data_IF_411616723175
#
_entry.id   IF_411616723175
#
_cell.length_a   1.000
_cell.length_b   1.000
_cell.length_c   1.000
_cell.angle_alpha   90.00
_cell.angle_beta   90.00
_cell.angle_gamma   90.00
#
_symmetry.space_group_name_H-M   'P 1'
#
loop_
_entity.id
_entity.type
_entity.pdbx_description
1 polymer ?
#
# COMPACT_ATOMS: atom_id res chain seq x y z
N UNK A 1 12.96 9.65 -12.28
CA UNK A 1 13.13 9.75 -11.07
C UNK A 1 11.90 9.24 -10.30
N UNK A 2 12.05 9.22 -9.14
CA UNK A 2 10.73 8.76 -8.02
C UNK A 2 9.82 9.83 -8.60
N UNK A 3 10.38 11.87 -8.35
CA UNK A 3 9.60 12.71 -8.63
C UNK A 3 8.92 13.06 -9.73
N UNK A 4 9.28 12.09 -10.87
CA UNK A 4 8.46 12.25 -12.09
C UNK A 4 7.01 11.75 -12.56
N UNK A 5 7.19 11.05 -11.01
CA UNK A 5 6.00 10.05 -11.35
C UNK A 5 4.55 10.76 -10.97
N UNK A 6 4.64 11.75 -9.89
CA UNK A 6 3.70 13.23 -10.09
C UNK A 6 3.34 13.32 -11.27
N UNK A 7 3.78 13.87 -12.20
CA UNK A 7 3.86 13.92 -13.71
C UNK A 7 3.04 12.94 -14.09
N UNK A 8 3.76 12.00 -14.40
CA UNK A 8 2.94 11.14 -14.83
C UNK A 8 1.37 10.69 -14.65
N UNK A 9 1.17 10.65 -13.49
CA UNK A 9 0.73 10.11 -12.62
C UNK A 9 -0.69 11.23 -12.62
N UNK A 10 -0.47 12.62 -13.40
CA UNK A 10 -1.58 13.21 -13.91
C UNK A 10 -1.92 13.34 -15.32
N UNK A 11 -1.07 12.57 -16.10
CA UNK A 11 -1.75 11.92 -17.61
C UNK A 11 -2.30 10.66 -17.20
N UNK A 12 -2.67 10.13 -16.10
CA UNK A 12 -3.77 9.09 -16.02
C UNK A 12 -4.56 8.74 -14.45
N UNK A 13 -5.28 9.88 -14.84
CA UNK A 13 -6.06 10.37 -14.25
C UNK A 13 -7.32 9.28 -14.09
N UNK A 14 -7.47 8.47 -13.19
CA UNK A 14 -8.51 8.00 -12.52
C UNK A 14 -8.27 6.32 -12.56
N UNK A 15 -6.89 5.60 -13.13
CA UNK A 15 -6.53 4.51 -13.33
C UNK A 15 -5.65 3.67 -11.75
N UNK A 16 -5.74 2.69 -12.01
CA UNK A 16 -5.53 2.20 -10.91
C UNK A 16 -3.97 2.13 -11.12
N UNK A 17 -2.93 2.48 -10.12
CA UNK A 17 -1.56 3.02 -9.66
C UNK A 17 -1.21 1.89 -8.52
N UNK A 18 -0.04 1.23 -9.22
CA UNK A 18 0.79 0.58 -8.05
C UNK A 18 1.83 0.74 -7.82
N UNK A 19 2.23 0.70 -6.61
CA UNK A 19 3.94 1.22 -6.28
C UNK A 19 4.27 -0.19 -5.92
N UNK A 20 5.46 -1.12 -6.16
CA UNK A 20 6.46 -2.33 -6.09
C UNK A 20 7.78 -1.93 -5.72
N UNK A 21 8.49 -2.39 -4.78
CA UNK A 21 9.13 -2.23 -4.21
C UNK A 21 9.94 -3.55 -3.61
N UNK A 22 11.18 -4.25 -4.00
CA UNK A 22 11.59 -4.99 -2.62
C UNK A 22 11.87 -4.10 -2.14
N UNK A 23 11.81 -4.03 -1.02
CA UNK A 23 11.95 -3.51 0.50
C UNK A 23 13.20 -3.61 1.42
N UNK A 24 14.04 -4.80 1.14
CA UNK A 24 14.45 -5.87 2.24
C UNK A 24 14.82 -5.48 3.81
N UNK A 25 13.86 -5.83 4.55
CA UNK A 25 13.16 -5.59 5.68
C UNK A 25 12.41 -4.43 5.84
N UNK A 26 11.09 -4.79 6.11
CA UNK A 26 10.02 -3.54 5.80
C UNK A 26 10.12 -3.08 7.30
N UNK A 27 10.77 -3.28 8.40
CA UNK A 27 11.06 -2.65 9.83
C UNK A 27 12.56 -1.34 9.79
N UNK A 28 12.85 -2.01 9.20
CA UNK A 28 14.63 -1.56 8.53
C UNK A 28 14.32 -0.24 7.95
N UNK A 29 13.64 -0.24 6.59
CA UNK A 29 13.33 0.77 5.61
C UNK A 29 11.96 0.95 5.78
N UNK A 30 10.89 1.35 6.23
CA UNK A 30 10.16 1.78 6.75
C UNK A 30 9.83 3.40 6.05
N UNK A 31 10.95 3.86 7.37
CA UNK A 31 11.01 5.14 7.44
C UNK A 31 11.52 6.17 5.90
N UNK A 32 12.11 5.11 5.48
CA UNK A 32 12.39 5.49 3.71
C UNK A 32 11.39 5.56 2.87
N UNK A 33 10.88 4.30 3.00
CA UNK A 33 9.87 4.08 2.22
C UNK A 33 8.41 5.32 2.19
N UNK A 34 8.19 5.22 3.67
CA UNK A 34 7.65 6.68 3.95
C UNK A 34 7.72 8.28 3.11
N UNK A 35 9.09 8.51 2.86
CA UNK A 35 9.75 9.27 2.57
C UNK A 35 9.74 9.51 1.24
N UNK A 36 10.27 8.18 0.57
CA UNK A 36 10.19 7.76 -0.74
C UNK A 36 8.78 8.02 -1.54
N UNK A 37 7.14 7.80 -0.90
CA UNK A 37 5.85 7.94 -1.50
C UNK A 37 5.59 9.33 -0.95
N UNK A 38 6.08 10.08 -0.20
CA UNK A 38 6.06 11.44 0.14
C UNK A 38 6.76 12.00 -1.07
N UNK A 39 7.58 11.78 -1.93
CA UNK A 39 8.60 12.70 -2.79
C UNK A 39 8.17 12.24 -3.96
N UNK A 40 7.17 11.33 -4.00
CA UNK A 40 6.39 10.73 -5.52
C UNK A 40 5.33 11.79 -5.67
N UNK A 41 4.77 12.04 -4.63
CA UNK A 41 3.62 13.39 -4.49
C UNK A 41 2.62 12.57 -5.45
N UNK A 42 2.18 11.62 -5.40
CA UNK A 42 1.07 10.79 -6.09
C UNK A 42 0.61 9.50 -5.14
N UNK A 43 -0.58 9.98 -5.16
CA UNK A 43 -1.47 8.82 -4.53
C UNK A 43 -1.65 7.49 -4.95
N UNK A 44 -0.51 6.81 -4.59
CA UNK A 44 -0.85 4.97 -4.56
C UNK A 44 -2.40 4.53 -4.55
N UNK A 45 -3.10 3.99 -5.17
CA UNK A 45 -3.93 2.94 -4.69
C UNK A 45 -3.88 1.51 -4.03
N UNK A 46 -2.80 1.04 -4.29
CA UNK A 46 -1.66 -0.34 -3.58
C UNK A 46 -0.32 0.14 -3.96
N UNK A 47 0.46 -0.94 -2.50
CA UNK A 47 2.32 -0.64 -2.54
C UNK A 47 2.18 -2.15 -2.10
N UNK A 48 3.18 -2.91 -3.26
CA UNK A 48 3.59 -4.23 -3.12
C UNK A 48 4.90 -3.91 -2.47
N UNK A 49 5.02 -4.51 -1.46
CA UNK A 49 6.79 -4.77 -0.93
C UNK A 49 6.77 -6.10 -1.07
N UNK A 50 8.25 -6.74 -1.49
CA UNK A 50 8.57 -8.18 -1.58
C UNK A 50 10.09 -7.77 -0.58
N UNK A 51 10.48 -9.15 0.21
CA UNK A 51 11.94 -9.04 1.30
C UNK A 51 10.86 -8.27 1.74
N UNK A 52 9.91 -8.50 3.21
CA UNK A 52 9.79 -7.59 3.90
C UNK A 52 10.25 -8.32 5.40
N UNK A 53 10.61 -9.61 5.44
CA UNK A 53 11.66 -10.27 6.68
C UNK A 53 11.28 -10.06 7.76
N UNK A 54 9.64 -11.14 7.44
CA UNK A 54 8.26 -10.82 8.54
C UNK A 54 8.26 -12.05 9.15
N UNK A 55 9.58 -13.02 9.09
CA UNK A 55 9.76 -13.91 10.96
C UNK A 55 9.77 -13.67 11.83
N UNK A 56 8.62 -13.88 12.79
CA UNK A 56 8.78 -13.43 13.96
C UNK A 56 8.77 -12.46 14.47
N UNK A 57 7.79 -11.06 13.89
CA UNK A 57 8.16 -10.12 13.59
C UNK A 57 7.04 -9.35 14.11
N UNK A 58 7.56 -7.62 14.96
CA UNK A 58 5.90 -6.99 15.62
C UNK A 58 5.16 -6.61 14.19
N UNK A 59 4.50 -5.90 15.00
CA UNK A 59 3.09 -5.40 14.23
C UNK A 59 3.56 -4.79 12.57
N UNK A 60 3.29 -4.98 11.20
CA UNK A 60 3.95 -4.51 10.08
C UNK A 60 3.31 -3.09 10.33
N UNK A 61 4.38 -2.21 10.28
CA UNK A 61 4.06 -0.65 10.59
C UNK A 61 2.44 -0.11 9.30
N UNK A 62 1.86 0.61 9.91
CA UNK A 62 0.86 0.93 9.35
C UNK A 62 1.19 2.44 8.64
N UNK A 63 0.45 2.72 7.21
CA UNK A 63 0.76 3.75 6.20
C UNK A 63 -1.48 4.35 6.99
N UNK A 64 -1.29 5.83 6.83
CA UNK A 64 -2.02 6.61 7.01
C UNK A 64 -3.48 5.85 5.51
N UNK A 65 -4.57 5.63 5.72
CA UNK A 65 -5.80 5.64 4.66
C UNK A 65 -5.37 4.14 3.87
N UNK A 66 -4.45 3.43 4.19
CA UNK A 66 -4.43 1.68 3.59
C UNK A 66 -4.65 0.98 4.71
N UNK A 67 -5.38 -0.43 4.38
CA UNK A 67 -5.18 -1.81 4.74
C UNK A 67 -4.07 -2.41 4.77
N UNK A 68 -3.72 -3.71 5.01
CA UNK A 68 -2.60 -4.00 5.03
C UNK A 68 -2.84 -6.07 5.03
N UNK A 69 -2.14 -6.42 4.01
CA UNK A 69 -2.48 -7.77 4.16
C UNK A 69 -0.53 -8.06 4.05
N UNK A 70 -0.29 -9.36 4.17
CA UNK A 70 0.90 -9.99 4.45
C UNK A 70 0.63 -11.40 4.42
N UNK A 71 1.93 -12.32 4.06
CA UNK A 71 1.94 -13.75 3.86
C UNK A 71 2.60 -14.24 5.18
N UNK A 72 2.11 -15.25 5.42
CA UNK A 72 1.99 -15.81 6.99
C UNK A 72 3.00 -16.98 6.74
N UNK A 73 2.90 -17.83 5.78
CA UNK A 73 3.63 -18.96 5.63
C UNK A 73 4.82 -18.98 4.96
N UNK A 74 6.26 -18.07 5.71
CA UNK A 74 7.33 -17.51 5.52
C UNK A 74 8.52 -18.21 5.94
N UNK A 75 9.05 -19.63 5.23
CA UNK A 75 10.31 -20.08 5.24
C UNK A 75 11.16 -19.88 5.64
N UNK A 76 11.81 -18.67 5.59
CA UNK A 76 12.94 -18.35 5.42
C UNK A 76 13.06 -16.30 6.56
N UNK A 77 13.89 -16.21 7.00
CA UNK A 77 13.77 -14.30 7.78
C UNK A 77 13.80 -13.87 6.60
N UNK A 78 14.19 -13.82 5.67
CA UNK A 78 14.56 -13.03 4.03
C UNK A 78 13.12 -13.03 3.82
N UNK A 79 12.11 -13.78 3.43
CA UNK A 79 11.14 -13.79 3.08
C UNK A 79 10.04 -12.87 2.92
N UNK A 80 8.59 -12.87 2.88
CA UNK A 80 7.44 -12.11 3.05
C UNK A 80 6.97 -11.34 1.99
N UNK A 81 5.73 -11.17 1.73
CA UNK A 81 5.27 -10.21 0.67
C UNK A 81 4.17 -9.65 1.48
N UNK A 82 4.21 -8.40 1.16
CA UNK A 82 3.29 -6.90 2.18
C UNK A 82 2.51 -6.10 0.81
N UNK A 83 1.35 -6.76 1.14
CA UNK A 83 0.37 -5.44 0.27
C UNK A 83 -0.20 -4.57 1.17
N UNK A 84 -0.01 -3.32 0.85
CA UNK A 84 -1.17 -1.90 1.42
C UNK A 84 -2.03 -1.87 0.18
N UNK A 85 -3.01 -1.38 0.64
CA UNK A 85 -3.89 -1.05 -0.46
C UNK A 85 -5.20 0.07 0.58
N UNK A 86 -5.46 1.15 -0.32
CA UNK A 86 -6.70 2.08 0.13
C UNK A 86 -8.30 1.03 0.61
N UNK A 87 -8.13 1.64 2.04
CA UNK A 87 -9.37 1.21 2.77
C UNK A 87 -10.60 1.59 2.11
N UNK A 88 -11.07 1.86 1.04
CA UNK A 88 -11.67 1.93 0.33
C UNK A 88 -12.27 0.95 -0.94
N UNK A 89 -11.37 0.65 -1.56
CA UNK A 89 -11.29 -0.68 -2.16
C UNK A 89 -11.90 -1.49 -1.93
N UNK A 90 -12.61 -2.66 -1.81
CA UNK A 90 -13.16 -4.12 -1.53
C UNK A 90 -12.25 -4.94 -2.00
N UNK A 91 -11.07 -5.00 -1.11
CA UNK A 91 -10.27 -6.11 -1.85
C UNK A 91 -10.38 -7.50 -1.20
N UNK A 92 -10.53 -8.38 -2.21
CA UNK A 92 -10.56 -10.19 -1.28
C UNK A 92 -9.49 -10.60 -1.19
N UNK A 93 -8.65 -11.04 -0.41
CA UNK A 93 -6.92 -11.18 -0.33
C UNK A 93 -7.00 -12.30 0.03
N UNK A 94 -5.84 -13.38 -0.33
CA UNK A 94 -5.69 -14.96 -0.10
C UNK A 94 -4.41 -15.18 -0.36
N UNK A 95 -3.84 -15.99 0.44
CA UNK A 95 -2.56 -16.67 0.19
C UNK A 95 -2.47 -18.15 -0.95
N UNK A 96 -2.34 -17.86 -2.22
CA UNK A 96 -2.32 -19.20 -2.55
C UNK A 96 -1.29 -19.57 -2.51
N UNK A 97 -0.84 -21.12 -2.25
CA UNK A 97 0.32 -21.90 -2.09
C UNK A 97 1.25 -21.93 -3.89
N UNK A 98 2.11 -21.12 -3.52
CA UNK A 98 3.15 -21.38 -4.76
C UNK A 98 4.69 -22.15 -4.37
N UNK A 99 4.59 -22.83 -4.88
CA UNK A 99 5.82 -23.43 -4.52
C UNK A 99 7.18 -22.55 -4.56
N UNK A 100 8.37 -22.95 -3.90
CA UNK A 100 9.18 -21.98 -3.82
C UNK A 100 8.94 -20.15 -3.66
N UNK A 101 8.09 -19.67 -3.72
CA UNK A 101 7.63 -18.31 -3.15
C UNK A 101 6.53 -18.21 -2.38
N UNK A 102 6.28 -16.88 -1.86
CA UNK A 102 5.86 -16.51 -1.26
C UNK A 102 4.97 -15.78 -2.20
N UNK A 103 3.55 -15.78 -1.46
CA UNK A 103 2.18 -15.19 -2.83
C UNK A 103 0.95 -14.32 -2.03
N UNK A 104 0.64 -13.40 -2.56
CA UNK A 104 -0.67 -12.93 -2.10
C UNK A 104 -1.39 -12.80 -3.24
N UNK A 105 -2.54 -13.33 -3.70
CA UNK A 105 -3.47 -13.04 -4.74
C UNK A 105 -4.66 -12.04 -4.09
N UNK A 106 -4.76 -10.55 -4.88
CA UNK A 106 -6.02 -9.64 -4.26
C UNK A 106 -7.02 -9.70 -5.98
N UNK A 107 -8.29 -9.73 -5.48
CA UNK A 107 -9.14 -9.39 -6.43
C UNK A 107 -9.73 -8.49 -5.78
N UNK A 108 -9.33 -7.45 -6.95
CA UNK A 108 -9.81 -6.19 -6.78
C UNK A 108 -11.06 -5.03 -7.22
N UNK A 109 -11.89 -6.19 -8.09
CA UNK A 109 -13.08 -6.41 -8.95
C UNK A 109 -13.61 -7.04 -9.23
N UNK A 110 -14.14 -7.40 -10.13
CA UNK A 110 -15.13 -8.85 -10.74
C UNK A 110 -13.70 -8.50 -12.58
N UNK A 111 -13.12 -7.42 -12.41
CA UNK A 111 -12.16 -7.64 -13.89
C UNK A 111 -10.68 -7.49 -13.96
N UNK A 112 -10.47 -7.50 -12.60
CA UNK A 112 -8.71 -7.47 -12.40
C UNK A 112 -8.22 -8.15 -10.81
N UNK A 113 -7.33 -8.81 -10.84
CA UNK A 113 -6.57 -9.82 -10.51
C UNK A 113 -5.50 -8.94 -9.87
N UNK A 114 -4.64 -9.29 -8.81
CA UNK A 114 -3.36 -9.07 -8.53
C UNK A 114 -3.03 -9.86 -8.14
N UNK A 115 -1.56 -10.92 -8.55
CA UNK A 115 -0.65 -11.39 -7.97
C UNK A 115 0.89 -10.82 -7.70
N UNK A 116 0.97 -10.84 -6.64
CA UNK A 116 1.92 -10.05 -5.46
C UNK A 116 2.86 -10.72 -4.99
N UNK A 117 4.08 -11.49 -5.48
CA UNK A 117 4.99 -12.40 -5.27
C UNK A 117 6.27 -12.19 -4.77
N UNK A 118 6.72 -13.24 -4.52
CA UNK A 118 8.58 -12.87 -4.14
C UNK A 118 9.16 -14.49 -3.97
N UNK A 119 9.95 -14.86 -5.13
CA UNK A 119 10.20 -16.26 -5.06
C UNK A 119 12.08 -15.78 -4.47
N UNK A 120 12.61 -16.78 -3.49
CA UNK A 120 14.04 -16.59 -3.05
C UNK A 120 15.30 -17.16 -4.78
N UNK A 121 16.33 -16.69 -4.18
CA UNK A 121 16.95 -17.21 -5.22
C UNK A 121 17.81 -18.49 -5.18
N UNK A 122 17.48 -19.09 -4.01
CA UNK A 122 18.35 -19.98 -3.78
C UNK A 122 18.19 -21.40 -4.35
N UNK A 123 16.52 -21.96 -4.68
CA UNK A 123 16.06 -23.12 -5.11
C UNK A 123 16.51 -22.43 -7.07
N UNK A 124 17.32 -23.50 -7.53
CA UNK A 124 18.02 -23.40 -9.25
C UNK A 124 16.92 -23.67 -10.06
N UNK A 125 16.48 -25.27 -9.75
CA UNK A 125 15.66 -25.62 -10.90
C UNK A 125 13.77 -24.81 -10.38
N UNK A 126 13.56 -24.53 -11.16
CA UNK A 126 12.36 -23.98 -10.89
C UNK A 126 10.81 -24.08 -11.42
N UNK A 127 10.75 -25.59 -11.85
CA UNK A 127 10.11 -26.70 -12.16
C UNK A 127 8.91 -26.59 -11.87
N UNK A 128 8.64 -26.89 -10.30
CA UNK A 128 8.43 -27.16 -9.44
C UNK A 128 7.06 -25.61 -9.30
N UNK A 129 8.06 -24.49 -8.92
CA UNK A 129 7.43 -22.84 -8.83
C UNK A 129 6.54 -23.03 -9.63
N UNK A 130 7.36 -23.21 -11.24
CA UNK A 130 6.59 -22.47 -12.49
C UNK A 130 5.21 -23.56 -12.66
N UNK A 131 5.01 -24.79 -12.56
CA UNK A 131 3.99 -25.48 -12.12
C UNK A 131 2.77 -24.71 -11.17
N UNK A 132 3.22 -24.73 -9.79
CA UNK A 132 2.28 -24.01 -9.55
C UNK A 132 1.81 -22.52 -9.56
N UNK A 133 2.54 -21.99 -10.08
CA UNK A 133 2.50 -20.33 -10.47
C UNK A 133 1.22 -20.55 -11.73
N UNK A 134 1.50 -22.18 -12.94
CA UNK A 134 0.70 -21.97 -14.22
C UNK A 134 -0.32 -22.30 -13.21
N UNK A 135 -0.85 -23.30 -12.42
CA UNK A 135 -2.39 -23.36 -11.57
C UNK A 135 -2.83 -22.06 -10.61
N UNK A 136 -1.58 -21.42 -10.20
CA UNK A 136 -2.63 -20.42 -9.80
C UNK A 136 -3.24 -19.46 -11.03
N UNK A 137 -2.07 -19.10 -12.02
CA UNK A 137 -2.57 -18.59 -13.32
C UNK A 137 -4.21 -18.78 -13.98
N UNK A 138 -4.26 -19.94 -13.86
CA UNK A 138 -5.16 -20.57 -14.52
C UNK A 138 -6.68 -20.76 -13.43
N UNK A 139 -5.97 -20.23 -12.56
CA UNK A 139 -7.20 -20.44 -11.45
C UNK A 139 -7.65 -18.79 -11.73
N UNK A 140 -7.15 -17.93 -12.28
CA UNK A 140 -7.67 -16.58 -12.51
C UNK A 140 -7.43 -16.13 -13.79
N UNK A 141 -7.59 -17.10 -14.69
CA UNK A 141 -7.78 -16.89 -16.09
C UNK A 141 -8.82 -16.21 -17.25
N UNK A 142 -10.31 -16.19 -15.78
CA UNK A 142 -11.56 -15.46 -16.18
C UNK A 142 -11.37 -14.48 -15.75
N UNK A 143 -9.94 -13.76 -15.45
CA UNK A 143 -10.09 -12.03 -15.05
C UNK A 143 -9.80 -11.44 -16.59
N UNK A 144 -10.32 -10.20 -16.68
CA UNK A 144 -9.55 -9.57 -17.84
C UNK A 144 -8.12 -8.78 -17.70
N UNK A 145 -8.07 -8.42 -16.91
CA UNK A 145 -6.95 -7.60 -16.41
C UNK A 145 -5.91 -9.12 -15.51
N UNK A 146 -4.98 -9.40 -15.76
CA UNK A 146 -4.00 -10.11 -14.67
C UNK A 146 -2.80 -9.11 -14.52
N UNK A 147 -2.59 -8.72 -13.33
CA UNK A 147 -1.23 -7.92 -12.86
C UNK A 147 -0.06 -8.91 -11.97
N UNK A 148 0.52 -9.63 -12.70
CA UNK A 148 1.80 -10.57 -11.87
C UNK A 148 3.04 -9.52 -11.55
N UNK A 149 3.41 -9.11 -10.16
CA UNK A 149 4.32 -8.34 -9.75
C UNK A 149 5.00 -8.89 -8.51
N UNK A 150 6.44 -8.07 -8.51
CA UNK A 150 7.61 -8.57 -7.70
C UNK A 150 8.40 -9.19 -7.54
N UNK A 151 9.32 -9.52 -6.86
CA UNK A 151 11.08 -10.26 -7.30
C UNK A 151 11.19 -11.81 -7.36
N UNK A 152 11.05 -12.09 -8.34
CA UNK A 152 11.13 -13.67 -9.04
C UNK A 152 12.95 -13.86 -8.69
N UNK A 153 13.87 -13.38 -8.84
CA UNK A 153 14.67 -13.59 -8.57
C UNK A 153 15.47 -14.45 -10.39
N UNK A 154 14.82 -14.41 -10.99
CA UNK A 154 14.43 -14.50 -12.63
C UNK A 154 15.12 -13.58 -13.59
N UNK A 155 16.24 -14.02 -14.41
CA UNK A 155 16.81 -12.20 -14.80
C UNK A 155 16.68 -12.59 -16.36
N UNK A 156 15.38 -12.00 -16.53
CA UNK A 156 14.34 -11.53 -17.76
C UNK A 156 15.48 -11.26 -19.12
N UNK A 157 16.53 -10.38 -18.57
CA UNK A 157 17.46 -10.19 -19.70
C UNK A 157 19.03 -10.81 -20.22
N UNK A 158 19.10 -12.18 -19.71
CA UNK A 158 19.84 -13.03 -19.83
C UNK A 158 19.60 -13.74 -20.74
N UNK A 159 20.03 -13.93 -22.07
CA UNK A 159 19.40 -14.99 -23.51
C UNK A 159 20.17 -16.07 -23.03
N UNK A 160 21.12 -16.11 -22.13
CA UNK A 160 21.54 -17.77 -21.41
C UNK A 160 20.98 -18.42 -20.05
N UNK A 161 20.16 -17.89 -19.70
CA UNK A 161 19.44 -18.09 -18.23
C UNK A 161 18.08 -19.09 -19.14
N UNK A 162 18.24 -20.50 -19.02
CA UNK A 162 17.31 -21.18 -19.74
C UNK A 162 15.30 -21.06 -18.51
N UNK A 163 16.07 -20.73 -17.78
CA UNK A 163 14.83 -20.25 -16.50
C UNK A 163 13.96 -18.95 -17.06
N UNK A 164 14.95 -18.01 -17.47
CA UNK A 164 13.97 -17.10 -18.31
C UNK A 164 13.10 -17.30 -19.14
N UNK A 165 13.66 -18.55 -20.24
CA UNK A 165 12.47 -18.63 -21.61
C UNK A 165 11.83 -19.49 -21.00
N UNK A 166 12.02 -20.58 -20.12
CA UNK A 166 10.73 -21.71 -19.39
C UNK A 166 9.55 -20.20 -18.96
N UNK A 167 9.90 -19.40 -17.87
CA UNK A 167 9.12 -18.61 -17.64
C UNK A 167 8.25 -17.98 -18.20
N UNK A 168 8.87 -16.91 -19.23
CA UNK A 168 8.22 -16.64 -20.14
C UNK A 168 7.32 -17.43 -21.32
N UNK A 169 7.94 -18.75 -22.04
CA UNK A 169 6.95 -19.37 -22.35
C UNK A 169 5.76 -19.61 -21.68
N UNK A 170 5.46 -19.65 -20.35
CA UNK A 170 4.73 -20.17 -19.48
C UNK A 170 3.67 -19.16 -19.63
N UNK A 171 4.25 -17.92 -19.25
CA UNK A 171 3.23 -16.85 -18.90
C UNK A 171 2.98 -16.09 -20.39
N UNK A 172 3.44 -16.31 -21.04
CA UNK A 172 2.62 -16.17 -22.70
C UNK A 172 1.66 -17.35 -23.27
N UNK A 173 1.57 -18.32 -22.57
CA UNK A 173 0.65 -18.87 -22.93
C UNK A 173 -0.35 -18.91 -21.71
N UNK A 174 -0.42 -18.02 -20.92
CA UNK A 174 -1.49 -17.20 -20.46
C UNK A 174 -1.85 -15.87 -21.21
N UNK A 175 -1.36 -15.37 -22.49
CA UNK A 175 -1.61 -14.42 -23.01
C UNK A 175 -0.87 -13.57 -21.98
N UNK A 176 0.09 -13.00 -20.80
CA UNK A 176 0.52 -12.32 -20.00
C UNK A 176 1.95 -12.14 -20.66
N UNK A 177 2.39 -10.45 -21.09
CA UNK A 177 3.69 -10.32 -21.50
C UNK A 177 4.06 -9.17 -20.33
N UNK A 178 5.87 -9.17 -20.21
CA UNK A 178 6.16 -8.32 -19.83
C UNK A 178 5.91 -6.72 -20.17
N UNK A 179 5.52 -6.19 -18.99
CA UNK A 179 5.40 -4.39 -18.99
C UNK A 179 6.80 -3.79 -19.15
N UNK A 180 7.44 -4.18 -18.67
CA UNK A 180 9.01 -3.50 -19.50
C UNK A 180 9.98 -4.32 -19.36
N UNK A 181 11.21 -4.54 -19.70
CA UNK A 181 12.63 -5.49 -19.68
C UNK A 181 13.69 -4.07 -19.11
N UNK A 182 13.18 -2.99 -18.74
CA UNK A 182 14.19 -2.37 -18.08
C UNK A 182 14.70 -3.16 -16.93
N UNK A 183 16.28 -2.86 -16.59
CA UNK A 183 16.86 -3.22 -15.30
C UNK A 183 16.09 -2.67 -14.13
N UNK A 184 16.56 -3.48 -12.91
CA UNK A 184 15.87 -3.07 -11.73
C UNK A 184 16.58 -2.91 -10.81
N UNK A 185 18.37 -3.78 -11.10
CA UNK A 185 19.22 -3.72 -10.36
C UNK A 185 20.51 -2.91 -10.86
N UNK A 186 21.30 -2.55 -9.85
CA UNK A 186 22.68 -1.70 -10.12
C UNK A 186 23.57 -2.97 -11.09
N UNK A 187 23.61 -4.14 -11.31
CA UNK A 187 23.91 -5.12 -12.29
C UNK A 187 23.54 -5.47 -13.41
N UNK A 188 22.74 -4.22 -13.75
CA UNK A 188 21.93 -4.73 -15.53
C UNK A 188 20.40 -5.55 -15.65
N UNK A 189 20.50 -6.18 -14.54
CA UNK A 189 19.36 -7.37 -13.84
C UNK A 189 18.18 -6.88 -13.93
N UNK A 190 17.31 -7.60 -14.96
CA UNK A 190 16.02 -7.25 -14.64
C UNK A 190 15.35 -8.42 -13.38
N UNK A 191 14.97 -8.94 -12.47
CA UNK A 191 14.81 -9.65 -11.77
C UNK A 191 13.31 -9.20 -10.61
N UNK A 192 12.99 -7.99 -10.57
CA UNK A 192 11.73 -7.23 -9.97
C UNK A 192 10.46 -7.11 -11.71
N UNK A 193 9.83 -8.06 -11.54
CA UNK A 193 9.19 -7.77 -12.59
C UNK A 193 7.22 -7.51 -12.70
N UNK A 194 6.90 -6.56 -13.59
CA UNK A 194 5.82 -6.88 -13.96
C UNK A 194 5.34 -7.69 -15.36
N UNK A 195 4.39 -8.34 -15.16
CA UNK A 195 3.76 -8.89 -16.14
C UNK A 195 2.13 -8.39 -16.01
N UNK A 196 1.56 -8.61 -17.18
CA UNK A 196 0.28 -8.16 -17.70
C UNK A 196 -0.25 -8.79 -18.85
N UNK A 197 -1.48 -9.27 -18.31
CA UNK A 197 -2.71 -9.73 -19.40
C UNK A 197 -3.53 -8.13 -19.64
N UNK A 198 -4.15 -7.12 -20.47
CA UNK A 198 -5.00 -6.60 -20.07
C UNK A 198 -5.11 -5.98 -21.58
N UNK A 199 -6.19 -5.64 -22.11
CA UNK A 199 -6.36 -4.98 -23.45
C UNK A 199 -6.66 -3.43 -22.86
N UNK A 200 -6.53 -2.87 -22.17
CA UNK A 200 -6.50 -1.45 -21.24
C UNK A 200 -5.18 -0.55 -21.77
N UNK A 201 -5.02 0.21 -22.30
CA UNK A 201 -3.65 0.83 -21.71
C UNK A 201 -3.25 1.13 -20.37
N UNK A 202 -1.84 0.93 -20.73
CA UNK A 202 -1.42 0.72 -19.19
C UNK A 202 0.45 1.39 -19.41
N UNK A 203 0.78 1.60 -18.55
CA UNK A 203 2.08 2.66 -18.65
C UNK A 203 2.81 2.18 -17.23
N UNK A 204 3.88 1.33 -17.73
CA UNK A 204 5.08 1.20 -16.32
C UNK A 204 6.31 1.94 -16.64
N UNK A 205 7.04 1.89 -15.51
CA UNK A 205 8.42 2.80 -15.27
C UNK A 205 8.96 2.56 -13.78
N UNK A 206 10.44 2.08 -14.61
CA UNK A 206 11.13 1.99 -13.29
C UNK A 206 12.04 4.01 -12.64
N UNK A 207 11.24 3.91 -11.53
CA UNK A 207 12.22 5.02 -11.09
C UNK A 207 13.20 4.82 -10.24
N UNK A 208 14.23 4.82 -10.25
CA UNK A 208 15.88 4.72 -9.64
C UNK A 208 15.70 5.17 -8.41
N UNK A 209 16.01 4.39 -7.52
CA UNK A 209 15.81 4.85 -5.82
C UNK A 209 17.14 4.35 -5.32
N UNK A 210 17.46 5.15 -4.09
CA UNK A 210 18.67 4.59 -3.33
C UNK A 210 18.32 4.03 -1.90
N UNK A 211 16.95 3.58 -2.07
CA UNK A 211 16.50 3.09 -0.64
C UNK A 211 16.71 1.21 -0.20
N UNK A 212 16.85 0.89 -1.61
CA UNK A 212 17.55 -0.80 -1.45
C UNK A 212 18.23 -0.89 -2.71
N UNK A 213 19.32 -1.71 -3.01
CA UNK A 213 20.17 -1.85 -4.17
C UNK A 213 18.75 -2.14 -5.39
N UNK A 214 17.59 -2.15 -5.00
CA UNK A 214 16.34 -2.76 -6.00
C UNK A 214 15.61 -1.25 -6.50
N UNK A 215 15.72 -0.83 -7.73
CA UNK A 215 15.13 0.17 -8.18
C UNK A 215 13.34 -0.01 -8.05
N UNK A 216 12.38 1.20 -7.85
CA UNK A 216 10.61 1.13 -8.06
C UNK A 216 10.47 0.84 -9.10
N UNK A 217 9.57 -0.57 -9.00
CA UNK A 217 8.60 -0.58 -10.67
C UNK A 217 7.09 0.41 -9.95
N UNK A 218 7.18 1.40 -11.05
CA UNK A 218 5.99 1.93 -10.93
C UNK A 218 4.53 1.85 -12.37
N UNK A 219 3.10 1.26 -11.83
CA UNK A 219 2.35 1.16 -12.90
C UNK A 219 1.27 1.36 -12.99
N UNK A 220 0.24 2.36 -14.07
CA UNK A 220 -0.79 2.93 -14.37
C UNK A 220 -1.10 2.01 -14.97
N UNK A 221 -2.57 1.23 -14.63
CA UNK A 221 -3.64 0.60 -15.65
C UNK A 221 -5.00 1.71 -15.90
N UNK A 222 -4.61 2.13 -16.75
CA UNK A 222 -6.11 3.37 -17.26
C UNK A 222 -7.39 2.91 -17.34
N UNK A 223 -8.21 3.23 -17.28
CA UNK A 223 -10.16 2.60 -17.18
C UNK A 223 -10.39 3.59 -18.33
N UNK A 224 -11.45 2.41 -19.09
CA UNK A 224 -12.01 3.35 -20.08
C UNK A 224 -12.96 4.74 -19.89
N UNK A 225 -13.30 4.38 -18.63
CA UNK A 225 -14.16 5.18 -18.09
C UNK A 225 -13.24 6.74 -17.05
N UNK A 226 -12.53 7.20 -18.50
CA UNK A 226 -12.04 8.63 -18.23
C UNK A 226 -13.03 9.59 -17.73
N UNK A 227 -14.23 9.20 -18.11
CA UNK A 227 -15.18 11.25 -18.17
C UNK A 227 -15.81 10.73 -16.35
N UNK A 228 -15.73 10.04 -15.81
CA UNK A 228 -16.51 10.31 -14.31
C UNK A 228 -15.29 10.04 -13.51
N UNK A 229 -13.50 10.20 -13.79
CA UNK A 229 -12.57 9.98 -12.34
C UNK A 229 -12.24 10.90 -12.47
N UNK A 230 -12.35 12.27 -13.15
CA UNK A 230 -12.00 13.68 -12.86
C UNK A 230 -11.61 14.49 -12.00
N UNK A 231 -12.46 14.28 -11.38
CA UNK A 231 -12.29 14.83 -9.67
C UNK A 231 -11.07 14.33 -9.07
N UNK A 232 -10.16 14.73 -9.26
CA UNK A 232 -9.04 14.25 -7.97
C UNK A 232 -9.80 14.15 -6.58
N UNK A 233 -9.25 12.79 -6.55
CA UNK A 233 -9.89 11.58 -5.44
C UNK A 233 -9.37 12.45 -4.28
N UNK A 234 -10.35 13.63 -3.99
CA UNK A 234 -10.29 14.32 -2.51
C UNK A 234 -10.90 13.57 -1.50
N UNK A 235 -10.53 13.01 -0.35
CA UNK A 235 -10.79 12.25 0.78
C UNK A 235 -12.25 13.34 1.11
N UNK A 236 -13.43 12.97 0.57
CA UNK A 236 -14.48 13.37 1.74
C UNK A 236 -14.85 12.65 2.41
N UNK A 237 -14.72 13.58 3.78
CA UNK A 237 -14.72 12.94 4.76
C UNK A 237 -16.08 14.05 5.91
N UNK A 238 -17.26 12.90 5.86
CA UNK A 238 -18.07 13.54 6.20
C UNK A 238 -17.79 14.17 7.71
N UNK A 239 -18.18 14.96 8.43
CA UNK A 239 -18.19 16.14 9.55
C UNK A 239 -19.87 15.99 9.75
N UNK A 240 -20.20 15.39 11.07
CA UNK A 240 -22.04 15.61 12.06
C UNK A 240 -21.81 16.54 12.11
N UNK A 241 -23.04 17.30 12.05
CA UNK A 241 -23.40 18.34 12.86
C UNK A 241 -24.46 17.99 13.61
N UNK A 242 -23.51 17.79 14.98
CA UNK A 242 -24.02 17.11 16.69
C UNK A 242 -25.53 17.94 16.83
N UNK A 243 -25.50 19.71 16.78
CA UNK A 243 -26.78 20.10 17.23
C UNK A 243 -27.61 19.69 16.17
N UNK A 244 -28.16 19.33 15.03
CA UNK A 244 -28.82 19.12 13.92
C UNK A 244 -29.24 17.39 14.78
N UNK A 245 -28.35 16.38 14.67
CA UNK A 245 -28.39 15.00 14.95
C UNK A 245 -29.41 15.19 16.30
N UNK A 246 -28.67 15.47 16.95
CA UNK A 246 -30.00 15.82 18.44
C UNK A 246 -30.88 16.11 18.39
N UNK A 247 -31.36 17.49 17.84
CA UNK A 247 -32.69 17.56 17.42
C UNK A 247 -33.54 16.79 16.26
N UNK A 248 -33.42 16.20 15.56
CA UNK A 248 -33.23 15.53 14.73
C UNK A 248 -33.98 13.61 15.52
N UNK A 249 -32.80 13.28 16.37
CA UNK A 249 -33.41 12.00 17.43
C UNK A 249 -34.30 12.54 18.17
N UNK A 250 -34.80 13.72 18.73
CA UNK A 250 -35.91 13.65 19.59
C UNK A 250 -36.84 13.91 19.42
N UNK A 251 -37.36 14.31 17.61
CA UNK A 251 -38.53 13.96 16.82
C UNK A 251 -38.36 12.44 16.23
N UNK A 252 -37.37 11.76 16.45
CA UNK A 252 -37.60 10.94 15.78
C UNK A 252 -38.42 9.55 16.50
N UNK A 253 -39.62 9.00 16.35
CA UNK A 253 -40.18 7.64 17.10
C UNK A 253 -39.60 6.67 17.11
N UNK A 254 -39.58 6.72 18.40
CA UNK A 254 -38.83 4.88 18.60
C UNK A 254 -39.67 4.25 19.14
N UNK A 255 -41.41 4.04 19.46
CA UNK A 255 -42.46 3.75 19.38
C UNK A 255 -42.22 2.21 18.93
N UNK A 256 -42.00 1.82 18.00
CA UNK A 256 -41.43 0.51 17.17
C UNK A 256 -40.81 -0.15 17.24
N UNK A 257 -39.61 0.06 18.20
CA UNK A 257 -38.72 -0.52 18.80
C UNK A 257 -39.21 -1.52 20.28
N UNK A 258 -40.48 -0.78 20.93
CA UNK A 258 -41.22 -1.67 21.76
C UNK A 258 -41.95 -2.44 21.38
N UNK A 259 -42.24 -2.21 20.17
CA UNK A 259 -43.37 -3.13 19.58
C UNK A 259 -42.92 -4.84 19.02
N UNK A 260 -41.37 -4.54 18.04
CA UNK A 260 -40.95 -5.22 17.49
C UNK A 260 -40.77 -6.74 18.48
N UNK A 261 -41.11 -7.91 18.09
CA UNK A 261 -40.74 -9.35 18.99
C UNK A 261 -39.06 -9.50 18.78
N UNK A 262 -38.57 -10.04 17.92
CA UNK A 262 -37.41 -10.17 17.84
C UNK A 262 -36.32 -9.21 17.87
N UNK A 263 -35.34 -9.64 18.74
CA UNK A 263 -33.97 -8.30 19.22
C UNK A 263 -33.28 -7.97 18.23
N UNK A 264 -33.28 -9.16 17.28
CA UNK A 264 -32.13 -8.66 16.24
C UNK A 264 -32.97 -7.65 15.15
N UNK A 265 -33.79 -7.82 14.95
CA UNK A 265 -34.75 -6.98 13.84
C UNK A 265 -35.09 -5.74 14.50
N UNK A 266 -35.24 -5.26 15.70
CA UNK A 266 -35.18 -4.38 16.61
C UNK A 266 -33.88 -3.30 17.04
N UNK A 267 -32.71 -4.05 16.76
CA UNK A 267 -31.74 -3.83 17.01
C UNK A 267 -31.23 -3.38 15.54
N UNK A 268 -31.37 -3.97 14.21
CA UNK A 268 -31.09 -3.65 12.93
C UNK A 268 -31.94 -2.49 12.61
N UNK A 269 -33.42 -2.25 13.11
CA UNK A 269 -34.17 -0.67 12.47
C UNK A 269 -33.45 -0.02 13.62
N UNK A 270 -33.51 0.24 14.77
CA UNK A 270 -32.48 1.06 15.49
C UNK A 270 -31.40 1.95 14.90
N UNK A 271 -30.53 0.62 14.09
CA UNK A 271 -29.48 0.97 13.70
C UNK A 271 -29.49 1.89 12.26
N UNK A 272 -30.02 1.16 11.56
CA UNK A 272 -30.60 1.93 10.24
C UNK A 272 -31.14 3.41 10.46
N UNK A 273 -32.40 3.13 11.26
CA UNK A 273 -32.83 4.91 11.75
C UNK A 273 -32.22 5.86 12.55
N UNK A 274 -30.77 5.37 13.21
CA UNK A 274 -29.45 6.19 13.78
C UNK A 274 -28.88 6.67 12.07
N UNK A 275 -28.42 5.59 11.30
CA UNK A 275 -27.23 5.61 10.29
C UNK A 275 -27.83 6.67 9.46
N UNK A 276 -29.80 6.52 9.35
CA UNK A 276 -30.70 7.69 8.40
C UNK A 276 -30.18 9.34 8.93
N UNK A 277 -30.67 9.40 10.08
CA UNK A 277 -30.46 10.50 10.75
C UNK A 277 -28.96 11.28 10.65
N UNK A 278 -27.68 10.91 10.91
CA UNK A 278 -26.53 10.94 11.16
C UNK A 278 -25.95 11.06 9.56
N UNK A 279 -26.52 10.72 8.59
CA UNK A 279 -26.32 10.31 7.21
C UNK A 279 -27.03 12.27 6.79
N UNK A 280 -28.10 12.06 7.00
CA UNK A 280 -28.67 13.50 6.24
C UNK A 280 -28.20 14.59 7.10
N UNK A 281 -27.98 14.87 8.36
CA UNK A 281 -27.21 15.66 9.29
C UNK A 281 -25.52 15.68 9.18
N UNK A 282 -25.17 14.99 8.58
CA UNK A 282 -23.61 15.36 7.97
C UNK A 282 -23.17 16.27 6.77
N UNK A 283 -22.19 17.23 6.94
CA UNK A 283 -21.36 18.22 6.14
C UNK A 283 -20.32 17.24 5.02
N UNK A 284 -20.33 16.93 3.76
CA UNK A 284 -19.38 16.09 3.47
C UNK A 284 -17.87 17.63 2.99
N UNK A 285 -16.85 17.03 3.48
CA UNK A 285 -15.57 18.32 3.37
C UNK A 285 -14.56 17.36 2.80
N UNK A 286 -13.85 17.70 1.90
CA UNK A 286 -13.08 17.49 0.62
C UNK A 286 -11.58 18.08 1.55
N UNK A 287 -10.79 16.95 1.67
CA UNK A 287 -9.23 17.14 2.49
C UNK A 287 -8.27 16.91 1.12
N UNK A 288 -7.30 18.05 1.00
CA UNK A 288 -6.76 18.30 -0.08
C UNK A 288 -5.09 17.00 0.09
N UNK A 289 -4.74 16.71 -1.04
CA UNK A 289 -3.86 15.37 -1.05
C UNK A 289 -2.71 15.85 -0.65
N UNK A 290 -2.55 17.03 -0.50
CA UNK A 290 -1.05 17.60 0.71
C UNK A 290 -1.42 17.38 1.90
N UNK A 291 -2.53 17.27 2.45
CA UNK A 291 -3.01 16.99 3.86
C UNK A 291 -2.78 15.59 3.79
N UNK A 292 -2.50 14.69 3.15
CA UNK A 292 -2.57 12.95 3.51
C UNK A 292 -1.05 12.11 3.74
N UNK A 293 -0.50 12.97 3.32
CA UNK A 293 0.92 12.66 3.67
C UNK A 293 2.12 13.31 4.57
N UNK A 294 1.71 14.10 5.54
CA UNK A 294 2.74 15.20 6.02
C UNK A 294 2.70 14.13 7.01
N UNK A 295 3.27 13.36 7.21
CA UNK A 295 4.31 12.91 8.74
C UNK A 295 5.16 14.05 8.60
N UNK A 296 4.33 14.99 10.19
CA UNK A 296 5.33 16.19 9.98
C UNK A 296 6.59 16.36 10.46
N UNK A 297 7.08 15.24 10.74
CA UNK A 297 8.82 14.72 10.92
C UNK A 297 9.32 15.23 9.70
N UNK A 298 8.87 14.68 8.38
CA UNK A 298 9.56 15.06 6.95
C UNK A 298 9.73 16.51 6.49
N UNK A 299 10.76 17.29 7.10
CA UNK A 299 11.14 18.38 6.40
C UNK A 299 11.46 18.68 5.20
N UNK A 300 11.41 20.01 4.71
CA UNK A 300 11.57 20.08 3.03
C UNK A 300 13.37 19.97 3.04
N UNK A 301 14.12 20.01 4.27
CA UNK A 301 15.60 20.18 4.17
C UNK A 301 15.69 18.41 4.32
N UNK A 302 15.06 17.64 5.15
CA UNK A 302 15.63 16.16 4.53
C UNK A 302 15.10 15.76 3.63
N UNK A 303 14.26 16.03 2.67
CA UNK A 303 13.66 15.88 1.04
C UNK A 303 15.15 15.90 0.45
N UNK A 304 15.45 17.77 0.42
CA UNK A 304 16.72 17.79 -0.17
C UNK A 304 17.60 16.98 -0.29
N UNK A 305 18.03 16.34 1.05
CA UNK A 305 19.18 15.56 1.12
C UNK A 305 18.75 14.33 0.82
N UNK A 306 17.79 13.89 0.34
CA UNK A 306 17.59 12.18 0.09
C UNK A 306 17.46 12.62 -1.25
N UNK A 307 16.92 13.39 -1.90
CA UNK A 307 17.25 13.73 -3.53
C UNK A 307 19.02 14.01 -3.97
N UNK A 308 19.47 14.70 -3.17
CA UNK A 308 20.33 14.96 -3.88
C UNK A 308 21.58 13.06 -3.92
N UNK A 309 21.00 12.18 -2.43
CA UNK A 309 21.61 11.46 -2.13
C UNK A 309 21.27 10.57 -3.64
N UNK A 310 20.30 10.39 -4.08
CA UNK A 310 19.69 10.05 -5.15
C UNK A 310 20.61 9.88 -6.39
N UNK A 311 20.42 11.19 -6.57
CA UNK A 311 21.15 11.93 -8.17
C UNK A 311 22.63 11.66 -7.81
N UNK A 312 23.59 11.93 -6.47
CA UNK A 312 24.88 11.04 -7.02
C UNK A 312 24.43 9.29 -7.10
N UNK A 313 23.66 8.66 -6.56
CA UNK A 313 23.45 7.42 -6.87
C UNK A 313 23.28 7.04 -8.11
N UNK A 314 22.30 8.03 -9.02
CA UNK A 314 22.22 8.15 -10.73
C UNK A 314 23.64 7.92 -11.26
N UNK A 315 24.38 9.17 -10.76
CA UNK A 315 25.76 9.52 -11.45
C UNK A 315 26.81 8.87 -10.82
N UNK A 316 26.99 7.38 -10.12
CA UNK A 316 27.94 6.48 -9.00
C UNK A 316 27.47 5.21 -10.54
N UNK A 317 25.79 5.47 -10.66
CA UNK A 317 25.12 4.16 -12.03
C UNK A 317 26.01 4.41 -13.25
N UNK A 318 26.04 5.97 -13.40
CA UNK A 318 26.82 5.96 -15.16
C UNK A 318 28.45 6.01 -14.91
N UNK A 319 29.00 5.94 -14.11
CA UNK A 319 30.35 5.50 -13.74
C UNK A 319 30.97 5.16 -12.98
N UNK A 320 30.42 3.91 -12.94
CA UNK A 320 30.65 2.97 -11.70
C UNK A 320 32.27 2.65 -11.37
N UNK A 321 33.31 3.30 -11.62
CA UNK A 321 34.67 2.64 -11.99
C UNK A 321 35.24 4.37 -10.71
N UNK A 322 34.54 5.27 -11.16
CA UNK A 322 35.15 6.81 -10.19
C UNK A 322 35.22 6.40 -8.43
N UNK A 323 35.98 6.27 -8.12
CA UNK A 323 36.19 5.49 -6.62
C UNK A 323 35.87 6.59 -5.57
N UNK A 324 36.24 8.15 -6.38
CA UNK A 324 36.22 9.16 -5.83
C UNK A 324 34.41 9.48 -5.56
N UNK A 325 33.88 9.13 -6.19
CA UNK A 325 32.50 9.35 -6.20
C UNK A 325 31.62 8.11 -5.46
N UNK A 326 32.36 7.08 -5.50
CA UNK A 326 31.86 5.88 -4.83
C UNK A 326 31.69 6.25 -3.28
N UNK A 327 33.13 6.61 -3.22
CA UNK A 327 33.55 6.96 -1.37
C UNK A 327 32.62 8.25 -0.61
N UNK A 328 32.35 9.28 -1.35
CA UNK A 328 31.30 10.69 -1.53
C UNK A 328 30.29 9.85 -1.55
N UNK A 329 29.55 9.24 -2.28
CA UNK A 329 28.60 8.25 -2.05
C UNK A 329 27.91 7.92 -0.68
N UNK A 330 29.23 7.39 -0.79
CA UNK A 330 28.76 6.13 0.69
C UNK A 330 28.94 6.74 1.89
N UNK A 331 29.30 8.18 1.94
CA UNK A 331 29.39 8.86 3.15
C UNK A 331 28.02 9.90 3.10
N UNK A 332 27.97 10.32 2.29
CA UNK A 332 26.30 11.44 2.08
C UNK A 332 25.05 9.92 2.50
N UNK A 333 25.40 9.05 2.05
CA UNK A 333 24.43 7.94 2.03
C UNK A 333 23.99 7.75 3.33
N UNK A 334 25.57 7.37 4.52
CA UNK A 334 25.25 7.16 5.67
C UNK A 334 24.63 8.31 6.59
N UNK A 335 25.19 9.82 5.68
CA UNK A 335 25.17 11.28 6.89
C UNK A 335 23.46 11.09 6.22
N UNK A 336 22.85 10.55 5.17
CA UNK A 336 21.43 10.87 5.48
C UNK A 336 20.78 10.33 6.03
N UNK A 337 21.44 8.92 6.46
CA UNK A 337 20.52 7.82 6.74
C UNK A 337 20.61 8.12 8.41
N UNK A 338 21.86 8.48 8.69
CA UNK A 338 21.81 9.43 10.14
C UNK A 338 20.65 10.32 10.62
N UNK A 339 20.51 11.40 9.71
CA UNK A 339 19.53 12.49 9.49
C UNK A 339 18.02 11.72 10.17
N UNK A 340 17.68 11.12 8.69
CA UNK A 340 16.47 10.26 8.39
C UNK A 340 16.20 10.24 9.92
N UNK A 341 17.40 9.16 10.96
CA UNK A 341 16.61 8.31 11.74
C UNK A 341 16.41 9.03 13.15
N UNK A 342 17.83 10.25 13.46
CA UNK A 342 17.41 11.25 13.98
C UNK A 342 16.38 12.05 14.08
N UNK A 343 15.90 12.93 13.07
CA UNK A 343 14.78 13.72 12.70
C UNK A 343 13.63 12.57 13.11
N UNK A 344 12.83 11.52 12.80
CA UNK A 344 12.59 10.49 13.04
C UNK A 344 12.15 10.66 14.76
N UNK A 345 13.34 10.10 15.14
CA UNK A 345 13.61 9.77 17.00
C UNK A 345 13.09 11.57 17.47
N UNK A 346 13.92 12.47 17.03
CA UNK A 346 13.40 13.49 17.77
C UNK A 346 11.59 14.62 17.66
N UNK A 347 11.63 13.95 16.40
CA UNK A 347 9.64 13.92 16.52
C UNK A 347 9.31 12.83 16.99
N UNK A 348 9.65 11.59 17.69
CA UNK A 348 8.73 10.52 18.40
C UNK A 348 8.80 10.99 20.03
N UNK A 349 10.06 11.45 19.89
CA UNK A 349 10.08 12.34 21.33
C UNK A 349 9.43 13.45 21.61
N UNK A 350 9.45 14.47 20.78
CA UNK A 350 8.03 15.80 21.02
C UNK A 350 6.71 15.06 21.56
N UNK A 351 6.43 14.21 20.08
CA UNK A 351 4.78 13.77 20.64
C UNK A 351 4.82 13.10 21.90
N UNK A 352 6.28 12.21 22.49
CA UNK A 352 5.49 11.77 23.81
C UNK A 352 5.55 12.92 25.01
N UNK A 353 6.55 13.64 24.67
CA UNK A 353 6.73 15.01 25.77
C UNK A 353 5.76 15.69 25.29
N UNK A 354 4.94 16.27 24.32
CA UNK A 354 3.37 16.83 24.23
C UNK A 354 2.42 15.85 25.37
N UNK A 355 2.36 14.75 25.13
CA UNK A 355 1.77 14.21 25.74
C UNK A 355 1.39 13.48 27.08
N UNK A 356 2.25 14.12 28.24
CA UNK A 356 2.89 13.52 29.38
C UNK A 356 2.38 14.06 30.34
N UNK A 357 1.10 15.51 30.11
CA UNK A 357 0.00 15.48 31.31
C UNK A 357 -1.56 14.15 30.99
N UNK A 358 -1.24 13.87 29.59
CA UNK A 358 -2.42 13.12 29.50
C UNK A 358 -2.54 11.67 28.95
N UNK A 359 -2.60 10.57 29.53
CA UNK A 359 -2.31 8.85 29.58
C UNK A 359 -3.13 8.23 28.53
N UNK A 360 -4.53 8.86 28.17
CA UNK A 360 -4.81 9.06 26.97
C UNK A 360 -4.18 9.25 25.37
N UNK A 361 -3.47 10.21 25.69
CA UNK A 361 -2.70 10.85 24.40
C UNK A 361 -1.33 9.92 24.77
N UNK A 362 -1.32 9.76 25.14
CA UNK A 362 0.61 9.18 25.76
C UNK A 362 0.52 7.60 25.09
N UNK A 363 -0.67 7.43 25.22
CA UNK A 363 -0.91 5.69 24.59
C UNK A 363 -1.27 5.54 23.32
N UNK A 364 -1.86 6.77 23.26
CA UNK A 364 -2.44 6.81 21.63
C UNK A 364 -1.06 7.50 20.84
N UNK A 365 0.00 8.06 21.44
CA UNK A 365 1.66 8.30 21.04
C UNK A 365 2.46 6.97 20.59
N UNK A 366 2.69 5.98 21.71
CA UNK A 366 3.06 4.52 22.10
C UNK A 366 2.58 3.73 21.64
N UNK A 367 1.23 3.90 20.57
CA UNK A 367 0.70 3.07 19.80
C UNK A 367 0.82 3.52 18.23
N UNK A 368 1.29 4.75 18.03
CA UNK A 368 1.28 5.13 16.65
C UNK A 368 2.84 4.77 16.39
N UNK A 369 3.43 4.84 17.49
CA UNK A 369 5.39 4.81 17.27
C UNK A 369 5.17 3.16 16.82
N UNK A 370 4.66 2.23 17.68
CA UNK A 370 5.04 0.71 17.75
C UNK A 370 4.12 0.33 16.65
N UNK A 371 3.50 0.77 16.17
CA UNK A 371 2.27 0.18 15.03
C UNK A 371 1.49 -0.52 15.47
N UNK A 372 0.94 -0.69 16.87
CA UNK A 372 0.23 -1.44 17.32
C UNK A 372 -1.21 -0.91 17.52
N UNK A 373 -1.99 0.08 16.62
CA UNK A 373 -2.89 0.69 16.66
C UNK A 373 -3.88 -0.17 15.89
N UNK A 374 -4.76 -0.99 16.87
CA UNK A 374 -5.68 -2.25 15.76
C UNK A 374 -6.17 -1.61 15.21
N UNK A 375 -6.26 -2.30 13.69
CA UNK A 375 -6.95 -1.79 12.78
C UNK A 375 -8.13 -2.58 13.34
N UNK A 376 -9.36 -1.42 13.07
CA UNK A 376 -10.89 -2.03 13.47
C UNK A 376 -11.58 -2.74 12.19
N UNK A 377 -11.48 -4.02 12.46
CA UNK A 377 -12.06 -4.46 11.19
C UNK A 377 -13.91 -3.82 11.56
N UNK A 378 -14.54 -4.02 10.94
CA UNK A 378 -15.86 -4.16 11.02
C UNK A 378 -16.78 -5.01 11.92
N UNK A 379 -16.10 -5.85 11.94
CA UNK A 379 -16.70 -6.95 13.02
C UNK A 379 -15.87 -6.86 14.54
N UNK A 380 -15.03 -5.95 14.82
CA UNK A 380 -14.46 -5.95 15.64
C UNK A 380 -15.13 -4.68 16.43
N UNK A 381 -15.94 -3.61 15.46
CA UNK A 381 -16.09 -2.89 15.76
C UNK A 381 -16.82 -2.90 16.63
N UNK A 382 -18.18 -3.86 16.37
CA UNK A 382 -19.38 -4.42 16.96
C UNK A 382 -19.27 -4.83 18.19
N UNK A 383 -18.19 -5.36 18.67
CA UNK A 383 -17.82 -6.33 19.61
C UNK A 383 -17.49 -5.68 20.94
N UNK A 384 -17.37 -4.35 20.54
CA UNK A 384 -16.18 -3.59 22.45
C UNK A 384 -17.60 -3.45 23.58
N UNK A 385 -17.01 -3.98 24.34
CA UNK A 385 -17.84 -3.98 25.65
C UNK A 385 -18.87 -2.37 25.99
N UNK A 386 -19.91 -2.09 26.00
CA UNK A 386 -20.64 -0.94 26.93
C UNK A 386 -19.60 0.33 27.53
N UNK A 387 -19.72 0.98 26.63
CA UNK A 387 -19.57 2.37 27.26
C UNK A 387 -20.54 3.70 26.28
N UNK A 388 -21.55 3.70 26.45
CA UNK A 388 -22.38 4.64 25.29
C UNK A 388 -21.89 5.72 24.78
N UNK A 389 -20.78 6.39 25.63
CA UNK A 389 -20.56 7.98 25.81
C UNK A 389 -19.85 8.04 24.44
N UNK A 390 -18.81 7.19 24.02
CA UNK A 390 -17.52 7.36 23.41
C UNK A 390 -17.29 6.45 21.84
N UNK A 391 -18.30 5.11 21.64
CA UNK A 391 -17.47 4.88 20.68
C UNK A 391 -18.29 4.75 19.33
N UNK A 392 -19.04 5.44 19.19
CA UNK A 392 -19.35 5.57 18.09
C UNK A 392 -19.06 7.06 16.74
N UNK A 393 -18.72 7.64 17.49
CA UNK A 393 -17.70 9.09 16.91
C UNK A 393 -16.93 8.59 15.76
N UNK A 394 -15.87 7.29 15.86
CA UNK A 394 -14.90 7.26 15.38
C UNK A 394 -14.96 6.43 14.08
N UNK A 395 -16.37 5.63 14.33
CA UNK A 395 -16.71 5.32 12.69
C UNK A 395 -17.40 5.87 11.31
N UNK A 396 -17.85 7.33 12.08
CA UNK A 396 -19.07 8.08 11.08
C UNK A 396 -17.85 9.06 9.98
N UNK A 397 -16.73 9.25 10.82
CA UNK A 397 -15.62 9.95 9.79
C UNK A 397 -14.72 9.12 9.08
N UNK A 398 -14.96 8.04 8.91
CA UNK A 398 -14.12 7.11 8.00
C UNK A 398 -14.88 6.61 6.30
N UNK A 399 -15.89 6.71 6.89
CA UNK A 399 -16.72 5.91 5.58
C UNK A 399 -16.76 6.78 4.27
N UNK A 400 -16.35 6.09 2.97
CA UNK A 400 -16.54 6.76 1.43
C UNK A 400 -17.72 7.34 1.64
N UNK A 401 -17.88 8.20 0.85
CA UNK A 401 -19.70 8.68 0.51
C UNK A 401 -20.33 8.01 -0.54
N UNK A 402 -19.49 6.96 -1.22
CA UNK A 402 -19.45 6.27 -2.22
C UNK A 402 -20.30 4.55 -2.63
N UNK A 403 -20.82 4.42 -1.19
CA UNK A 403 -21.40 3.35 -0.79
C UNK A 403 -22.83 3.81 0.08
N UNK A 404 -24.15 3.95 -1.41
CA UNK A 404 -25.44 4.04 -1.22
C UNK A 404 -25.80 4.95 -2.69
N UNK A 405 -25.66 3.73 -3.67
CA UNK A 405 -26.88 4.25 -4.72
C UNK A 405 -27.80 2.93 -4.24
#
# INVERSE_FOLDING_TARGET
MIEDSKEIASQHIGALSLFCQNIRSIFKNFNGLATLLERSKTSWDMIILTECWLHNSPPIPSINDYLCVSTKQNRSQNEGVVVFFRSHYQISASEPLVQDANCLLLKHNNDTAIVAIYRPPAVRNITAFLNSLDELLKSVSSYRNIILTGDININILDSNDSRATEYLTMLAYHGMLPAHTLPTRQNSSCLDHLILKTKKPAFCFIANTSLTDHDTVLFFLDSYNLLNRSQQKTRKIRVPDFSKIELELVRTDFSVLYTTSDVNEATDFFIETLNLIILKNSIVKTVPNRKRLSKSWMTPGLLKCLRNRDTMHMKLKKNPDNEILLTTFKRYRNYCSKILKTTKANYDKTLINNAQNNNKKLWNAIKSITHTTKIQTQANALLLPSEPQRSWLRRYLALPADLVK
#
